data_IF_890212264665
#
_entry.id   IF_890212264665
#
_cell.length_a   1.000
_cell.length_b   1.000
_cell.length_c   1.000
_cell.angle_alpha   90.00
_cell.angle_beta   90.00
_cell.angle_gamma   90.00
#
_symmetry.space_group_name_H-M   'P 1'
#
loop_
_entity.id
_entity.type
_entity.pdbx_description
1 polymer ?
#
# COMPACT_ATOMS: atom_id res chain seq x y z
N UNK A 1 -29.14 15.32 -4.26
CA UNK A 1 -28.24 14.65 -3.27
C UNK A 1 -29.62 13.13 -2.59
N UNK A 2 -29.15 12.42 -3.63
CA UNK A 2 -29.56 10.50 -3.36
C UNK A 2 -29.15 10.37 -2.48
N UNK A 3 -29.76 9.90 -1.54
CA UNK A 3 -29.10 8.39 -0.27
C UNK A 3 -28.43 7.54 -0.35
N UNK A 4 -27.59 7.49 -1.34
CA UNK A 4 -27.06 6.38 -1.54
C UNK A 4 -25.17 6.31 -1.38
N UNK A 5 -25.10 7.40 -0.15
CA UNK A 5 -23.78 7.04 0.47
C UNK A 5 -23.46 7.50 1.48
N UNK A 6 -24.57 7.44 2.36
CA UNK A 6 -24.27 7.29 3.88
C UNK A 6 -23.96 6.27 4.46
N UNK A 7 -22.87 5.97 4.89
CA UNK A 7 -22.39 4.29 5.66
C UNK A 7 -23.61 3.67 6.44
N UNK A 8 -23.28 2.52 6.36
CA UNK A 8 -24.75 1.72 7.15
C UNK A 8 -24.46 2.26 8.18
N UNK A 9 -25.76 1.84 9.11
CA UNK A 9 -25.76 1.19 10.55
C UNK A 9 -24.59 0.75 11.06
N UNK A 10 -24.43 -0.20 10.51
CA UNK A 10 -23.74 -1.13 10.92
C UNK A 10 -22.09 -1.31 11.48
N UNK A 11 -22.24 0.07 10.10
CA UNK A 11 -20.32 -0.04 9.95
C UNK A 11 -20.32 1.22 11.27
N UNK A 12 -21.07 1.81 11.58
CA UNK A 12 -20.87 3.02 12.64
C UNK A 12 -21.08 2.51 13.92
N UNK A 13 -22.27 1.19 13.94
CA UNK A 13 -21.59 -0.05 15.30
C UNK A 13 -20.61 -0.43 15.62
N UNK A 14 -20.44 -0.44 14.04
CA UNK A 14 -18.62 -1.53 14.15
C UNK A 14 -17.54 -0.69 14.36
N UNK A 15 -17.39 0.95 14.13
CA UNK A 15 -16.43 1.64 14.42
C UNK A 15 -16.72 2.25 16.13
N UNK A 16 -17.71 2.27 16.54
CA UNK A 16 -18.45 2.68 17.68
C UNK A 16 -17.84 1.53 18.66
N UNK A 17 -17.92 0.08 18.65
CA UNK A 17 -17.44 -1.25 18.79
C UNK A 17 -15.87 -1.01 19.10
N UNK A 18 -15.31 -1.05 18.28
CA UNK A 18 -13.72 -0.45 18.06
C UNK A 18 -13.03 0.43 18.79
N UNK A 19 -14.07 2.14 18.87
CA UNK A 19 -13.65 2.89 19.46
C UNK A 19 -13.81 2.58 21.17
N UNK A 20 -15.07 1.76 21.62
CA UNK A 20 -14.89 1.63 23.01
C UNK A 20 -14.19 0.50 23.70
N UNK A 21 -13.70 -0.36 22.38
CA UNK A 21 -12.24 -1.84 22.85
C UNK A 21 -11.22 -0.86 23.66
N UNK A 22 -11.11 0.04 22.87
CA UNK A 22 -9.36 0.92 22.51
C UNK A 22 -9.28 2.10 23.88
N UNK A 23 -10.63 2.18 24.14
CA UNK A 23 -10.71 3.21 25.27
C UNK A 23 -11.05 2.79 26.14
N UNK A 24 -11.68 1.27 26.68
CA UNK A 24 -11.81 1.06 27.62
C UNK A 24 -10.53 0.06 27.95
N UNK A 25 -9.95 -0.62 27.25
CA UNK A 25 -8.40 -0.98 27.71
C UNK A 25 -7.44 -0.27 28.56
N UNK A 26 -7.01 -1.03 29.77
CA UNK A 26 -6.20 -0.24 30.83
C UNK A 26 -4.39 -0.85 30.30
N UNK A 27 -4.42 -2.05 29.69
CA UNK A 27 -2.84 -2.58 29.78
C UNK A 27 -2.48 -1.33 28.63
N UNK A 28 -1.13 -1.78 27.72
CA UNK A 28 -0.57 -1.41 26.67
C UNK A 28 -1.70 -1.99 25.32
N UNK A 29 -1.51 -0.94 24.47
CA UNK A 29 -1.93 -0.77 22.72
C UNK A 29 -1.04 -1.14 22.07
N UNK A 30 -0.54 -2.50 21.67
CA UNK A 30 -0.06 -2.85 20.52
C UNK A 30 -0.30 -2.31 19.02
N UNK A 31 0.03 -1.38 18.31
CA UNK A 31 -0.41 -0.61 16.85
C UNK A 31 0.31 -1.33 15.83
N UNK A 32 -0.15 -2.24 14.98
CA UNK A 32 0.38 -2.90 13.95
C UNK A 32 -0.19 -2.81 12.81
N UNK A 33 0.33 -2.98 11.46
CA UNK A 33 0.09 -3.02 10.31
C UNK A 33 0.72 -4.18 9.55
N UNK A 34 0.75 -4.30 8.27
CA UNK A 34 1.23 -4.97 6.64
C UNK A 34 2.54 -4.73 6.72
N UNK A 35 3.37 -6.15 6.70
CA UNK A 35 5.08 -5.75 6.14
C UNK A 35 4.80 -4.76 5.13
N UNK A 36 6.00 -3.90 4.38
CA UNK A 36 6.21 -3.22 3.87
C UNK A 36 5.31 -1.93 4.06
N UNK A 37 5.52 -1.40 4.85
CA UNK A 37 4.38 -0.83 4.97
C UNK A 37 4.20 0.44 3.74
N UNK A 38 3.19 0.64 3.51
CA UNK A 38 2.80 2.16 2.93
C UNK A 38 2.20 3.44 3.47
N UNK A 39 1.62 4.53 2.23
CA UNK A 39 1.55 5.49 3.23
C UNK A 39 0.33 5.50 3.92
N UNK A 40 -0.70 4.52 3.35
CA UNK A 40 -2.01 4.37 4.74
C UNK A 40 -1.81 3.31 5.88
N UNK A 41 -0.92 2.34 5.62
CA UNK A 41 -0.06 1.82 7.10
C UNK A 41 0.23 1.90 7.82
N UNK A 42 0.96 3.09 7.36
CA UNK A 42 1.92 4.40 8.62
C UNK A 42 1.05 5.25 8.82
N UNK A 43 0.38 5.64 8.21
CA UNK A 43 -0.69 7.22 8.25
C UNK A 43 -1.81 6.73 9.20
N UNK A 44 -2.32 5.70 9.54
CA UNK A 44 -3.13 4.55 10.22
C UNK A 44 -2.34 3.98 11.53
N UNK A 45 -1.08 3.85 11.50
CA UNK A 45 -0.97 3.38 12.78
C UNK A 45 -0.57 5.02 13.66
N UNK A 46 0.55 5.95 13.13
CA UNK A 46 0.38 7.52 13.08
C UNK A 46 -1.22 7.97 14.28
N UNK A 47 -1.76 8.20 13.11
CA UNK A 47 -3.04 8.61 13.85
C UNK A 47 -3.68 8.11 14.73
N UNK A 48 -3.60 6.65 14.52
CA UNK A 48 -4.48 5.56 15.91
C UNK A 48 -3.54 6.02 17.33
N UNK A 49 -2.49 6.09 17.23
CA UNK A 49 -1.24 6.08 18.06
C UNK A 49 -1.23 7.18 19.08
N UNK A 50 -1.29 8.39 17.81
CA UNK A 50 -1.23 9.53 18.59
C UNK A 50 -2.62 9.74 19.46
N UNK A 51 -3.75 9.66 18.67
CA UNK A 51 -4.85 9.72 19.06
C UNK A 51 -5.18 9.12 20.68
N UNK A 52 -4.71 7.61 20.51
CA UNK A 52 -4.97 7.16 21.68
C UNK A 52 -3.79 7.67 22.90
N UNK A 53 -2.26 8.25 22.47
CA UNK A 53 -1.58 8.74 23.68
C UNK A 53 -2.50 9.91 24.23
N UNK A 54 -2.95 10.99 23.14
CA UNK A 54 -3.83 11.83 23.85
C UNK A 54 -4.98 11.43 25.02
N UNK A 55 -5.61 10.05 24.82
CA UNK A 55 -6.32 9.90 25.96
C UNK A 55 -5.37 9.12 27.43
N UNK A 56 -3.92 9.40 26.98
CA UNK A 56 -3.61 8.93 28.05
C UNK A 56 -2.66 7.44 28.12
N UNK A 57 -3.16 6.97 26.90
CA UNK A 57 -2.82 5.01 26.69
C UNK A 57 -1.28 5.11 26.18
N UNK A 58 -1.19 3.79 27.30
CA UNK A 58 0.37 3.51 26.45
C UNK A 58 -0.08 2.64 25.08
N UNK A 59 1.07 3.25 24.29
CA UNK A 59 0.91 2.93 23.19
C UNK A 59 2.40 2.42 22.55
N UNK A 60 2.41 1.13 21.54
CA UNK A 60 3.47 0.68 20.87
C UNK A 60 3.44 0.09 19.60
N UNK A 61 4.21 1.19 19.22
CA UNK A 61 3.96 0.84 17.77
C UNK A 61 5.15 0.64 16.76
N UNK A 62 5.35 -1.13 16.55
CA UNK A 62 6.44 -1.34 16.02
C UNK A 62 6.62 -1.30 14.70
N UNK A 63 6.60 -1.02 13.86
CA UNK A 63 7.16 -0.66 12.55
C UNK A 63 8.23 0.16 12.20
N UNK A 64 9.03 -0.90 10.87
CA UNK A 64 9.77 -0.09 10.18
C UNK A 64 9.28 0.44 9.20
N UNK A 65 9.57 1.81 8.98
CA UNK A 65 9.55 2.79 7.61
C UNK A 65 10.08 2.36 6.76
N UNK A 66 9.99 2.61 5.18
CA UNK A 66 10.31 2.69 4.37
C UNK A 66 11.10 3.98 4.23
N UNK A 67 12.22 4.26 3.38
CA UNK A 67 12.83 5.89 3.06
C UNK A 67 12.17 7.00 3.06
N UNK A 68 11.26 6.34 1.94
CA UNK A 68 10.35 7.74 1.26
C UNK A 68 9.46 8.25 2.42
N UNK A 69 9.25 7.40 3.29
CA UNK A 69 8.20 7.67 4.32
C UNK A 69 8.62 8.27 6.08
N UNK A 70 9.80 8.08 5.45
CA UNK A 70 10.65 8.05 7.50
C UNK A 70 10.33 9.98 7.40
N UNK A 71 9.84 10.65 6.93
CA UNK A 71 9.68 11.92 6.88
C UNK A 71 8.67 12.58 7.96
N UNK A 72 8.01 11.13 8.28
CA UNK A 72 6.31 11.81 8.73
C UNK A 72 6.49 11.64 10.20
N UNK A 73 6.97 10.09 10.61
CA UNK A 73 7.49 9.71 11.92
C UNK A 73 8.07 10.61 12.79
N UNK A 74 7.65 11.17 14.00
CA UNK A 74 8.41 11.75 15.07
C UNK A 74 9.55 10.94 15.73
N UNK A 75 10.33 11.54 16.59
CA UNK A 75 11.22 10.71 17.12
C UNK A 75 10.82 9.93 18.27
N UNK A 76 10.35 8.40 18.86
CA UNK A 76 10.16 7.81 19.82
C UNK A 76 8.56 7.27 19.34
N UNK A 77 8.26 7.77 18.45
CA UNK A 77 6.76 7.38 18.03
C UNK A 77 6.41 5.97 17.32
N UNK A 78 7.61 5.18 17.07
CA UNK A 78 7.55 3.52 16.33
C UNK A 78 8.80 3.00 17.32
N UNK A 79 8.37 2.15 17.24
CA UNK A 79 9.75 1.01 17.94
C UNK A 79 10.30 -0.02 17.09
N UNK A 80 11.41 -0.59 17.11
CA UNK A 80 11.74 -2.03 16.58
C UNK A 80 10.77 -2.70 16.73
N UNK A 81 10.67 -3.97 16.22
CA UNK A 81 9.88 -5.13 16.57
C UNK A 81 9.90 -5.67 17.60
N UNK A 82 8.92 -6.06 18.14
CA UNK A 82 8.75 -7.17 19.60
C UNK A 82 8.99 -8.21 19.22
N UNK A 83 9.81 -8.50 19.78
CA UNK A 83 10.67 -10.00 20.36
C UNK A 83 9.76 -10.94 21.56
N UNK A 84 8.26 -10.23 22.24
CA UNK A 84 7.88 -10.63 23.53
C UNK A 84 6.45 -9.46 23.23
N UNK A 85 5.51 -9.66 23.77
CA UNK A 85 4.19 -9.33 23.68
C UNK A 85 4.06 -8.68 25.36
N UNK A 86 3.59 -7.63 25.53
CA UNK A 86 3.65 -6.97 26.90
C UNK A 86 2.54 -7.73 27.36
N UNK A 87 2.72 -7.46 28.76
CA UNK A 87 1.68 -8.21 29.81
C UNK A 87 0.64 -7.65 29.45
N UNK A 88 -1.27 -8.31 29.50
CA UNK A 88 -2.36 -7.28 29.25
C UNK A 88 -2.06 -6.72 28.13
N UNK A 89 -1.59 -7.06 26.76
CA UNK A 89 -1.68 -6.11 25.85
C UNK A 89 -2.85 -6.10 25.03
N UNK A 90 -3.77 -5.24 24.57
CA UNK A 90 -4.19 -5.27 23.32
C UNK A 90 -3.48 -4.68 21.96
N UNK A 91 -3.86 -5.85 20.85
CA UNK A 91 -3.15 -5.73 19.21
C UNK A 91 -3.75 -4.82 18.36
N UNK A 92 -4.04 -4.02 18.11
CA UNK A 92 -4.76 -3.20 16.72
C UNK A 92 -3.76 -2.84 15.87
N UNK A 93 -4.65 -4.24 14.94
CA UNK A 93 -4.03 -4.15 13.47
C UNK A 93 -4.63 -3.44 12.59
N UNK A 94 -4.14 -2.94 11.99
CA UNK A 94 -4.59 -1.61 10.90
C UNK A 94 -4.24 -2.27 9.53
N UNK A 95 -5.09 -1.72 8.37
CA UNK A 95 -5.06 -1.66 7.07
C UNK A 95 -4.18 -3.33 6.53
N UNK A 96 -4.23 -4.20 7.24
CA UNK A 96 -4.13 -5.70 7.46
C UNK A 96 -5.37 -6.94 7.50
N UNK A 97 -5.75 -8.03 7.01
CA UNK A 97 -6.25 -8.99 8.25
C UNK A 97 -5.66 -9.44 8.92
N UNK A 98 -6.21 -9.53 10.22
CA UNK A 98 -5.74 -10.10 11.56
C UNK A 98 -5.41 -11.63 11.33
N UNK A 99 -6.13 -12.01 10.48
CA UNK A 99 -6.07 -13.25 10.16
C UNK A 99 -5.18 -13.90 9.28
N UNK A 100 -4.43 -13.15 8.77
CA UNK A 100 -3.14 -13.64 8.03
C UNK A 100 -1.84 -12.98 8.70
N UNK A 101 -1.33 -13.86 9.92
CA UNK A 101 -0.68 -13.52 10.60
C UNK A 101 0.85 -13.31 9.79
N UNK A 102 1.27 -14.04 8.64
CA UNK A 102 2.26 -13.24 8.21
C UNK A 102 2.53 -12.31 7.70
N UNK A 103 1.27 -11.89 6.88
CA UNK A 103 1.32 -9.85 6.32
C UNK A 103 1.60 -9.62 7.34
N UNK A 104 1.05 -9.06 8.81
CA UNK A 104 1.25 -8.69 10.08
C UNK A 104 2.79 -8.27 9.83
N UNK A 105 3.21 -7.24 10.63
CA UNK A 105 4.60 -7.05 10.56
C UNK A 105 4.20 -6.19 12.44
N UNK A 106 6.15 -6.35 12.95
CA UNK A 106 6.18 -5.77 14.45
C UNK A 106 5.73 -6.36 15.41
N UNK A 107 5.28 -7.65 15.23
CA UNK A 107 5.25 -8.95 16.44
C UNK A 107 4.50 -10.09 15.96
N UNK A 108 5.05 -11.02 15.91
CA UNK A 108 4.20 -12.66 15.88
C UNK A 108 2.80 -13.20 16.17
N UNK A 109 2.01 -12.03 15.85
CA UNK A 109 0.86 -12.43 15.76
C UNK A 109 -0.41 -13.46 16.60
N UNK A 110 0.73 -14.99 15.90
CA UNK A 110 0.01 -16.04 16.23
C UNK A 110 0.59 -16.99 17.67
N UNK A 111 1.75 -15.85 18.14
CA UNK A 111 2.34 -16.03 19.79
C UNK A 111 1.16 -15.10 20.66
N UNK A 112 0.02 -14.30 19.76
CA UNK A 112 -0.79 -13.45 20.85
C UNK A 112 -1.92 -14.51 21.17
N UNK A 113 -2.34 -14.06 22.67
CA UNK A 113 -3.52 -14.55 23.22
C UNK A 113 -4.19 -13.52 23.62
N UNK A 114 -4.04 -12.14 23.64
CA UNK A 114 -5.23 -10.76 24.24
C UNK A 114 -6.22 -10.89 22.94
N UNK A 115 -7.00 -9.82 23.37
CA UNK A 115 -7.50 -9.12 22.61
C UNK A 115 -7.07 -8.17 21.01
N UNK A 116 -7.78 -8.68 20.38
CA UNK A 116 -7.37 -7.87 18.99
C UNK A 116 -8.81 -7.25 18.20
N UNK A 117 -8.14 -5.78 17.86
CA UNK A 117 -8.86 -4.94 16.97
C UNK A 117 -8.29 -4.96 16.04
N UNK A 118 -9.22 -4.88 14.69
CA UNK A 118 -8.83 -5.06 13.26
C UNK A 118 -9.40 -3.93 12.65
N UNK A 119 -9.39 -3.26 12.06
CA UNK A 119 -9.28 -2.24 11.27
C UNK A 119 -8.56 -2.01 9.77
N UNK A 120 -9.37 -2.57 8.65
CA UNK A 120 -9.14 -3.04 6.89
C UNK A 120 -10.38 -2.53 6.08
N UNK A 121 -9.65 -2.33 5.01
CA UNK A 121 -10.20 -2.04 4.08
C UNK A 121 -10.61 -3.24 2.63
N UNK A 122 -9.49 -4.10 3.03
CA UNK A 122 -9.49 -5.37 2.28
C UNK A 122 -10.51 -6.15 2.01
N UNK A 123 -11.07 -6.16 0.95
CA UNK A 123 -12.14 -7.59 0.63
C UNK A 123 -11.90 -8.71 0.78
N UNK A 124 -10.63 -9.14 1.06
CA UNK A 124 -10.17 -10.63 1.42
C UNK A 124 -10.15 -10.90 3.03
N UNK A 125 -10.47 -9.19 3.76
CA UNK A 125 -10.05 -10.26 5.27
C UNK A 125 -11.30 -10.68 6.08
N UNK A 126 -11.25 -11.58 6.59
CA UNK A 126 -11.69 -13.02 7.29
C UNK A 126 -12.70 -12.19 8.57
N UNK A 127 -12.40 -10.93 8.17
CA UNK A 127 -13.42 -10.70 9.81
C UNK A 127 -13.62 -11.05 11.20
N UNK A 128 -12.64 -11.63 11.64
CA UNK A 128 -12.52 -12.60 12.72
C UNK A 128 -11.30 -11.78 14.11
N UNK A 129 -11.91 -10.77 14.55
CA UNK A 129 -11.23 -9.55 15.85
C UNK A 129 -12.16 -9.70 16.72
N UNK A 130 -12.10 -9.45 17.89
CA UNK A 130 -12.58 -9.15 19.18
C UNK A 130 -13.57 -8.01 19.03
N UNK A 131 -12.80 -7.14 18.12
CA UNK A 131 -13.78 -5.79 17.46
C UNK A 131 -13.08 -5.33 16.40
N UNK A 132 -13.87 -4.88 15.45
CA UNK A 132 -13.33 -4.65 13.77
C UNK A 132 -14.67 -4.33 13.33
N UNK A 133 -13.66 -3.36 12.47
CA UNK A 133 -14.58 -2.93 11.17
C UNK A 133 -13.80 -3.10 9.54
N UNK A 134 -14.38 -3.22 8.87
CA UNK A 134 -13.39 -4.22 7.38
C UNK A 134 -15.02 -3.37 6.60
N UNK A 135 -14.49 -2.35 5.33
CA UNK A 135 -15.30 -1.79 4.64
C UNK A 135 -14.38 -1.89 3.25
N UNK A 136 -14.64 -2.55 2.16
CA UNK A 136 -13.84 -2.66 0.65
C UNK A 136 -14.21 -1.58 0.21
N UNK A 137 -15.45 -1.34 0.07
CA UNK A 137 -16.10 0.46 -0.08
C UNK A 137 -15.27 1.33 0.08
N UNK A 138 -14.35 1.69 1.20
CA UNK A 138 -13.49 2.78 1.59
C UNK A 138 -12.14 2.82 0.73
N UNK A 139 -11.73 3.31 0.13
CA UNK A 139 -10.52 3.72 -0.63
C UNK A 139 -8.86 3.24 0.24
N UNK A 140 -9.24 3.86 1.75
CA UNK A 140 -8.30 3.74 2.63
C UNK A 140 -8.54 3.49 3.77
N UNK A 141 -7.66 2.43 4.55
CA UNK A 141 -8.42 2.44 5.92
C UNK A 141 -7.86 3.46 6.88
N UNK A 142 -7.05 4.51 6.42
CA UNK A 142 -7.03 6.15 7.74
C UNK A 142 -8.92 6.92 7.46
N UNK A 143 -9.26 6.93 6.06
CA UNK A 143 -10.84 6.88 6.61
C UNK A 143 -11.22 6.45 7.64
N UNK A 144 -11.33 5.15 7.92
CA UNK A 144 -12.08 4.49 9.07
C UNK A 144 -11.45 4.78 10.63
N UNK A 145 -9.76 5.22 10.19
CA UNK A 145 -9.55 5.61 11.67
C UNK A 145 -9.87 7.13 11.54
N UNK A 146 -9.76 7.76 10.91
CA UNK A 146 -10.50 8.82 11.14
C UNK A 146 -11.62 8.68 11.65
N UNK A 147 -12.67 8.21 11.49
CA UNK A 147 -14.15 7.82 11.97
C UNK A 147 -13.35 6.95 13.43
N UNK A 148 -12.44 6.33 13.64
CA UNK A 148 -12.65 5.87 15.24
C UNK A 148 -11.89 7.14 15.96
N UNK A 149 -11.59 8.16 15.47
CA UNK A 149 -10.71 9.10 16.50
C UNK A 149 -12.03 9.88 16.31
N UNK A 150 -13.14 9.95 16.01
CA UNK A 150 -14.46 10.73 15.88
C UNK A 150 -15.09 10.24 17.17
N UNK A 151 -15.60 9.00 16.72
CA UNK A 151 -16.13 8.40 18.22
C UNK A 151 -15.31 8.34 19.29
N UNK A 152 -14.12 8.20 19.44
CA UNK A 152 -13.12 8.62 20.73
C UNK A 152 -13.18 9.72 21.50
N UNK A 153 -13.64 10.67 20.70
CA UNK A 153 -14.21 12.68 20.72
C UNK A 153 -12.79 13.02 21.09
N UNK A 154 -11.61 12.76 20.31
CA UNK A 154 -10.45 13.56 20.41
C UNK A 154 -10.53 14.63 19.44
N UNK A 155 -10.10 15.86 20.65
CA UNK A 155 -9.98 17.06 19.27
C UNK A 155 -9.16 16.99 18.50
N UNK A 156 -9.55 17.50 16.92
CA UNK A 156 -8.66 17.17 16.21
C UNK A 156 -7.25 18.39 16.13
N UNK A 157 -6.31 18.44 15.01
CA UNK A 157 -5.25 18.82 14.67
C UNK A 157 -4.75 18.78 13.73
N UNK A 158 -3.35 19.52 12.92
CA UNK A 158 -2.43 19.22 12.25
C UNK A 158 -1.93 17.34 12.49
N UNK A 159 -1.44 17.32 13.64
CA UNK A 159 -1.11 16.48 13.90
C UNK A 159 -1.54 15.43 14.32
N UNK A 160 -3.10 14.99 14.08
CA UNK A 160 -3.61 14.08 13.82
C UNK A 160 -3.97 14.02 12.19
N UNK A 161 -4.79 15.14 11.85
CA UNK A 161 -4.81 15.18 10.37
C UNK A 161 -4.19 14.68 9.14
N UNK A 162 -2.97 15.37 9.51
CA UNK A 162 -1.70 15.12 8.62
C UNK A 162 -1.55 13.27 8.06
N UNK A 163 -1.15 12.83 9.17
CA UNK A 163 -0.78 11.38 8.60
C UNK A 163 -2.34 10.71 7.86
N UNK A 164 -3.35 10.94 8.33
CA UNK A 164 -4.03 10.68 8.01
C UNK A 164 -4.63 10.90 6.45
N UNK A 165 -4.18 12.28 6.27
CA UNK A 165 -4.61 12.61 5.15
C UNK A 165 -2.92 11.99 4.31
N UNK A 166 -1.96 11.61 4.52
CA UNK A 166 -0.52 10.41 3.68
C UNK A 166 -1.32 9.42 3.39
N UNK A 167 -1.96 8.65 4.14
CA UNK A 167 -2.82 7.23 3.56
C UNK A 167 -4.13 7.17 3.22
N UNK A 168 -4.89 8.09 2.96
CA UNK A 168 -5.62 8.84 1.86
C UNK A 168 -5.20 8.86 0.50
N UNK A 169 -4.07 9.56 0.09
CA UNK A 169 -3.72 10.80 -1.14
C UNK A 169 -2.56 9.51 -1.40
N UNK A 170 -1.81 8.56 -0.52
CA UNK A 170 -1.57 7.30 -1.26
C UNK A 170 -2.01 6.29 -1.84
N UNK A 171 -3.20 5.51 -1.13
CA UNK A 171 -4.40 4.90 -1.59
C UNK A 171 -5.13 5.65 -2.20
N UNK A 172 -5.52 6.32 -2.82
CA UNK A 172 -6.43 7.04 -4.08
C UNK A 172 -5.60 7.74 -4.93
N UNK A 173 -4.66 6.97 -5.02
CA UNK A 173 -3.33 7.36 -6.01
C UNK A 173 -3.02 9.06 -6.40
N UNK A 174 -3.14 9.99 -5.21
CA UNK A 174 -3.37 11.47 -5.20
C UNK A 174 -4.74 11.64 -5.37
N UNK A 175 -5.96 11.03 -5.36
CA UNK A 175 -7.28 11.25 -6.27
C UNK A 175 -7.44 10.92 -7.40
N UNK A 176 -6.71 9.81 -8.17
CA UNK A 176 -7.00 9.68 -9.51
C UNK A 176 -6.85 8.23 -10.05
N UNK A 177 -7.43 7.58 -9.07
CA UNK A 177 -8.27 6.24 -9.20
C UNK A 177 -9.43 6.17 -9.41
N UNK A 178 -9.91 5.42 -9.86
CA UNK A 178 -11.55 5.46 -10.31
C UNK A 178 -11.89 4.45 -8.93
N UNK A 179 -11.29 3.90 -7.76
CA UNK A 179 -11.97 3.80 -6.33
C UNK A 179 -12.34 5.00 -5.74
N UNK A 180 -12.28 6.17 -6.27
CA UNK A 180 -12.12 7.40 -4.85
C UNK A 180 -13.92 7.97 -5.13
N UNK A 181 -14.16 7.64 -4.03
CA UNK A 181 -15.10 8.09 -3.84
C UNK A 181 -15.93 9.38 -3.48
N UNK A 182 -16.59 9.90 -3.32
CA UNK A 182 -17.19 11.63 -2.88
C UNK A 182 -16.97 11.36 -1.58
N UNK A 183 -17.14 10.66 -0.41
CA UNK A 183 -16.65 10.31 0.93
C UNK A 183 -15.09 10.58 0.86
N UNK A 184 -14.63 10.06 -0.02
CA UNK A 184 -13.13 10.25 -0.02
C UNK A 184 -12.66 11.67 0.08
N UNK A 185 -13.26 12.46 -0.88
CA UNK A 185 -13.21 13.62 -0.99
C UNK A 185 -13.85 14.27 0.18
N UNK A 186 -14.57 14.24 0.76
CA UNK A 186 -15.47 14.99 1.90
C UNK A 186 -14.62 14.56 3.31
N UNK A 187 -13.88 13.39 3.22
CA UNK A 187 -12.90 12.96 4.41
C UNK A 187 -11.45 13.72 4.28
N UNK A 188 -10.93 13.89 2.94
CA UNK A 188 -9.77 14.86 2.68
C UNK A 188 -9.91 16.50 2.85
N UNK A 189 -11.36 17.16 2.76
CA UNK A 189 -11.25 18.28 2.85
C UNK A 189 -11.63 18.34 4.81
N UNK A 190 -12.45 17.17 5.41
CA UNK A 190 -12.70 17.24 6.72
C UNK A 190 -10.97 17.31 7.55
N UNK A 191 -10.09 16.67 6.44
CA UNK A 191 -8.57 16.54 7.26
C UNK A 191 -7.98 17.84 7.39
N UNK A 192 -8.32 18.17 6.19
CA UNK A 192 -7.77 19.67 5.61
C UNK A 192 -8.19 21.04 6.32
N UNK A 193 -9.13 20.85 6.81
CA UNK A 193 -9.38 22.29 7.93
C UNK A 193 -9.30 21.58 9.29
N UNK A 194 -8.62 20.28 9.74
CA UNK A 194 -8.32 19.99 10.50
C UNK A 194 -6.73 20.57 10.46
N UNK A 195 -6.36 20.96 9.53
CA UNK A 195 -4.90 21.56 9.32
C UNK A 195 -3.93 20.15 8.72
N UNK A 196 -4.49 19.38 8.06
CA UNK A 196 -3.78 18.37 7.08
C UNK A 196 -2.78 19.25 6.22
N UNK A 197 -1.50 18.65 5.77
CA UNK A 197 -0.09 19.31 4.92
C UNK A 197 -0.24 19.03 3.91
N UNK A 198 -1.40 18.73 2.96
CA UNK A 198 -1.42 18.12 1.85
C UNK A 198 -0.32 18.53 0.52
N UNK A 199 -0.18 19.51 0.50
CA UNK A 199 0.88 20.24 -0.27
C UNK A 199 2.30 19.73 0.16
N UNK A 200 2.75 19.86 1.77
CA UNK A 200 3.65 19.13 2.15
C UNK A 200 4.30 17.77 1.81
N UNK A 201 3.15 17.25 2.72
CA UNK A 201 3.25 15.75 1.97
C UNK A 201 3.97 15.24 0.36
N UNK A 202 2.56 15.75 -0.56
CA UNK A 202 3.04 15.78 -1.86
C UNK A 202 4.57 15.85 -2.35
N UNK A 203 4.88 16.98 -1.57
CA UNK A 203 6.77 17.41 -1.81
C UNK A 203 7.62 16.87 -0.74
N UNK A 204 7.25 15.64 0.05
CA UNK A 204 8.08 14.79 0.98
C UNK A 204 7.68 13.49 0.01
N UNK A 205 7.02 12.96 -0.74
CA UNK A 205 6.91 11.71 -0.95
C UNK A 205 7.47 11.46 -2.39
N UNK A 206 7.71 12.80 -3.08
CA UNK A 206 8.43 13.25 -4.68
C UNK A 206 9.57 13.53 -4.29
N UNK A 207 10.10 13.49 -3.26
CA UNK A 207 11.64 14.02 -3.08
C UNK A 207 12.64 12.54 -3.42
N UNK A 208 13.39 12.51 -4.08
CA UNK A 208 14.56 11.09 -4.29
C UNK A 208 15.82 11.95 -4.70
N UNK A 209 16.64 11.15 -3.90
CA UNK A 209 17.97 11.33 -4.12
C UNK A 209 18.74 11.52 -5.21
N UNK A 210 19.53 12.15 -5.43
CA UNK A 210 19.99 12.28 -7.06
C UNK A 210 20.51 11.09 -7.60
N UNK A 211 21.15 9.99 -7.04
CA UNK A 211 21.11 8.17 -7.14
C UNK A 211 19.82 8.13 -8.03
N UNK A 212 18.49 7.92 -7.31
CA UNK A 212 17.24 7.76 -8.03
C UNK A 212 17.42 8.83 -9.70
N UNK A 213 18.03 9.59 -9.85
CA UNK A 213 17.98 10.16 -11.16
C UNK A 213 18.80 9.91 -12.26
N UNK A 214 19.57 9.71 -11.59
CA UNK A 214 21.45 9.13 -12.45
C UNK A 214 20.60 7.51 -12.61
N UNK A 215 20.38 6.73 -11.75
CA UNK A 215 19.81 5.49 -12.34
C UNK A 215 18.25 5.65 -13.28
N UNK A 216 17.27 7.00 -12.74
CA UNK A 216 16.59 6.85 -13.79
C UNK A 216 17.34 6.98 -15.34
N UNK A 217 18.27 8.38 -15.42
CA UNK A 217 18.83 8.15 -16.81
C UNK A 217 19.05 6.53 -17.67
N UNK A 218 19.98 5.94 -16.63
CA UNK A 218 20.28 4.91 -17.16
C UNK A 218 18.98 3.52 -17.76
N UNK A 219 18.11 3.51 -16.97
CA UNK A 219 16.54 3.01 -17.06
C UNK A 219 16.17 3.17 -18.00
N UNK A 220 16.03 4.69 -18.18
CA UNK A 220 15.69 5.46 -19.93
C UNK A 220 16.27 4.87 -21.02
N UNK A 221 17.79 4.86 -21.03
CA UNK A 221 18.64 4.27 -22.31
C UNK A 221 18.01 2.81 -22.39
N UNK A 222 17.54 1.88 -21.74
CA UNK A 222 17.73 0.77 -21.54
C UNK A 222 15.90 0.22 -22.22
N UNK A 223 15.60 1.39 -22.43
CA UNK A 223 14.05 1.15 -22.85
C UNK A 223 13.26 0.51 -23.87
N UNK A 224 12.72 -0.53 -24.17
CA UNK A 224 12.03 -0.96 -25.12
C UNK A 224 10.98 -1.40 -25.38
N UNK A 225 10.31 -0.99 -26.70
CA UNK A 225 9.05 -1.14 -26.99
C UNK A 225 8.75 -2.16 -27.84
N UNK A 226 7.68 -3.03 -27.55
CA UNK A 226 7.31 -4.00 -28.32
C UNK A 226 5.94 -4.28 -28.52
N UNK A 227 5.08 -5.14 -29.48
CA UNK A 227 4.41 -5.45 -29.82
C UNK A 227 3.65 -3.82 -30.40
N UNK A 228 4.22 -3.17 -31.32
CA UNK A 228 3.63 -1.93 -31.50
C UNK A 228 3.52 -1.07 -30.45
N UNK A 229 4.49 -0.82 -29.70
CA UNK A 229 4.38 0.17 -28.41
C UNK A 229 3.52 -0.48 -27.45
N UNK A 230 2.65 -1.68 -27.72
CA UNK A 230 2.00 -1.75 -26.52
C UNK A 230 2.23 -2.23 -25.22
N UNK A 231 3.55 -2.60 -25.17
CA UNK A 231 4.86 -3.27 -23.94
C UNK A 231 5.72 -2.37 -23.98
N UNK A 232 5.89 -1.95 -22.72
CA UNK A 232 7.04 -1.12 -22.45
C UNK A 232 8.13 -1.68 -21.39
N UNK A 233 9.16 -2.37 -21.63
CA UNK A 233 10.11 -3.00 -20.93
C UNK A 233 11.22 -2.60 -20.67
N UNK A 234 12.25 -2.50 -19.28
CA UNK A 234 13.51 -2.39 -19.00
C UNK A 234 14.17 -2.92 -18.11
N UNK A 235 15.68 -3.29 -17.97
CA UNK A 235 16.33 -3.89 -16.90
C UNK A 235 17.05 -2.97 -15.82
N UNK A 236 17.71 -3.38 -15.01
CA UNK A 236 18.34 -2.66 -14.15
C UNK A 236 18.97 -3.97 -13.77
N UNK A 237 20.44 -3.94 -13.22
CA UNK A 237 20.93 -4.32 -12.83
C UNK A 237 22.29 -4.10 -11.62
N UNK A 238 23.23 -4.63 -10.85
CA UNK A 238 24.24 -4.02 -10.00
C UNK A 238 24.97 -3.46 -10.20
N UNK A 239 25.39 -3.39 -11.76
CA UNK A 239 26.19 -2.44 -12.53
C UNK A 239 25.29 -1.07 -12.76
N UNK A 240 24.44 -0.99 -12.87
CA UNK A 240 23.45 -0.09 -12.91
C UNK A 240 23.28 0.70 -11.54
N UNK A 241 23.34 0.24 -10.67
CA UNK A 241 23.30 0.44 -9.03
C UNK A 241 23.99 1.28 -8.72
N UNK A 242 25.21 0.58 -9.21
CA UNK A 242 26.99 0.88 -8.61
C UNK A 242 27.18 2.15 -9.31
N UNK A 243 26.98 2.13 -10.72
CA UNK A 243 26.97 3.56 -11.66
C UNK A 243 26.72 4.60 -10.96
N UNK A 244 25.66 4.44 -10.80
CA UNK A 244 24.33 4.90 -10.14
C UNK A 244 24.52 6.26 -8.90
N UNK A 245 25.23 5.26 -7.81
CA UNK A 245 25.35 5.24 -6.38
C UNK A 245 23.87 4.51 -6.19
N UNK A 246 23.16 4.43 -6.29
CA UNK A 246 21.69 4.02 -6.02
C UNK A 246 21.77 2.71 -5.05
N UNK A 247 20.40 2.43 -4.90
CA UNK A 247 20.17 0.97 -4.45
C UNK A 247 18.69 0.18 -4.75
N UNK A 248 18.73 -0.94 -4.73
CA UNK A 248 17.35 -1.64 -5.25
C UNK A 248 16.21 -0.88 -4.57
N UNK A 249 15.97 0.21 -3.38
CA UNK A 249 15.22 0.45 -2.96
C UNK A 249 14.60 1.84 -3.85
N UNK A 250 15.48 2.20 -4.77
CA UNK A 250 15.59 3.46 -5.79
C UNK A 250 14.66 3.06 -6.84
N UNK A 251 14.52 1.62 -7.48
CA UNK A 251 13.57 1.06 -8.16
C UNK A 251 12.20 1.03 -8.02
N UNK A 252 11.65 0.93 -7.46
CA UNK A 252 10.45 0.57 -7.02
C UNK A 252 9.31 1.69 -8.26
N UNK A 253 9.70 2.51 -7.89
CA UNK A 253 8.82 3.70 -8.62
C UNK A 253 8.51 3.96 -10.41
N UNK A 254 9.87 2.80 -10.65
CA UNK A 254 9.87 3.13 -12.71
C UNK A 254 8.91 2.44 -13.26
N UNK A 255 8.84 1.28 -12.91
CA UNK A 255 7.99 0.94 -13.54
C UNK A 255 6.36 1.22 -13.50
N UNK A 256 5.85 2.10 -12.52
CA UNK A 256 4.70 2.64 -12.74
C UNK A 256 4.28 3.81 -13.77
N UNK A 257 5.89 4.65 -13.61
CA UNK A 257 6.05 5.73 -14.47
C UNK A 257 6.43 5.15 -16.02
N UNK A 258 6.88 4.11 -16.32
CA UNK A 258 6.77 3.51 -17.58
C UNK A 258 5.42 3.05 -18.08
N UNK A 259 4.38 2.65 -17.34
CA UNK A 259 3.19 3.14 -17.76
C UNK A 259 2.46 3.59 -18.08
N UNK A 260 2.63 4.68 -18.01
CA UNK A 260 2.44 5.79 -18.72
C UNK A 260 2.78 6.67 -19.63
N UNK A 261 3.69 5.82 -20.65
CA UNK A 261 3.93 5.31 -21.99
C UNK A 261 2.59 5.55 -23.32
N UNK A 262 2.70 6.53 -23.90
CA UNK A 262 1.21 6.47 -24.90
C UNK A 262 1.54 5.18 -25.17
N UNK A 263 -0.13 4.59 -25.59
CA UNK A 263 -0.29 3.33 -25.82
C UNK A 263 0.15 2.19 -25.66
N UNK A 264 1.15 2.36 -24.32
CA UNK A 264 1.50 1.28 -23.75
C UNK A 264 0.20 0.31 -22.79
N UNK A 265 0.11 -0.91 -22.81
CA UNK A 265 -0.97 -1.48 -21.78
C UNK A 265 0.06 -2.42 -20.85
N UNK A 266 0.87 -3.05 -21.02
CA UNK A 266 1.75 -3.38 -19.89
C UNK A 266 3.20 -2.92 -19.85
N UNK A 267 3.63 -2.34 -18.52
CA UNK A 267 5.17 -1.98 -18.33
C UNK A 267 5.76 -2.67 -17.56
N UNK A 268 7.13 -3.66 -17.69
CA UNK A 268 7.49 -4.92 -17.33
C UNK A 268 9.08 -4.04 -16.89
N UNK A 269 9.42 -4.07 -15.57
CA UNK A 269 10.54 -3.92 -15.25
C UNK A 269 11.27 -4.87 -15.19
N UNK A 270 12.63 -5.65 -15.42
CA UNK A 270 13.33 -7.19 -14.81
C UNK A 270 14.41 -6.28 -13.92
N UNK A 271 14.49 -6.56 -12.62
CA UNK A 271 15.66 -6.52 -11.03
C UNK A 271 16.30 -7.64 -11.50
N UNK A 272 17.21 -7.76 -12.48
CA UNK A 272 18.15 -8.87 -12.61
C UNK A 272 19.20 -9.03 -11.55
N UNK A 273 19.23 -9.82 -10.50
CA UNK A 273 20.02 -9.90 -9.33
C UNK A 273 21.27 -11.33 -9.80
N UNK A 274 21.48 -11.29 -11.01
CA UNK A 274 22.47 -12.37 -11.94
C UNK A 274 22.05 -13.57 -11.10
N UNK A 275 21.99 -14.09 -10.05
CA UNK A 275 21.33 -15.71 -9.99
C UNK A 275 19.87 -15.41 -10.31
N UNK A 276 18.69 -14.54 -10.14
CA UNK A 276 17.28 -14.42 -10.49
C UNK A 276 17.37 -13.13 -10.82
N UNK A 277 16.03 -13.36 -11.75
CA UNK A 277 15.46 -11.98 -12.41
C UNK A 277 13.85 -12.13 -11.48
N UNK A 278 13.70 -10.85 -10.37
CA UNK A 278 12.26 -10.17 -10.53
C UNK A 278 11.55 -9.23 -11.06
N UNK A 279 10.67 -10.11 -11.77
CA UNK A 279 10.06 -8.69 -12.97
C UNK A 279 8.84 -7.83 -11.50
N UNK A 280 8.77 -6.77 -11.94
CA UNK A 280 7.32 -5.99 -11.60
C UNK A 280 6.96 -5.34 -12.81
N UNK A 281 5.34 -5.60 -12.76
CA UNK A 281 4.25 -5.51 -13.83
C UNK A 281 3.52 -4.55 -13.59
N UNK A 282 3.13 -3.96 -14.52
CA UNK A 282 1.79 -2.52 -14.41
C UNK A 282 1.05 -3.07 -15.79
N UNK A 283 -0.43 -3.10 -15.24
CA UNK A 283 -1.24 -2.94 -16.43
C UNK A 283 -1.91 -1.98 -16.50
N UNK A 284 -2.66 -1.67 -17.79
CA UNK A 284 -3.88 -1.19 -17.84
C UNK A 284 -4.84 -1.28 -18.96
N UNK A 285 -5.99 -1.07 -18.84
CA UNK A 285 -6.88 -1.79 -19.96
C UNK A 285 -6.91 -2.82 -19.97
N UNK A 286 -7.39 -3.56 -21.00
CA UNK A 286 -7.81 -5.65 -20.56
C UNK A 286 -6.77 -6.15 -20.66
N UNK A 287 -5.63 -5.63 -20.53
CA UNK A 287 -4.62 -6.52 -20.25
C UNK A 287 -4.26 -6.67 -18.53
N UNK A 288 -3.99 -8.05 -18.47
CA UNK A 288 -3.69 -8.42 -17.16
C UNK A 288 -2.26 -8.67 -16.66
N UNK A 289 -1.64 -7.71 -15.76
CA UNK A 289 -0.38 -8.33 -15.22
C UNK A 289 -0.61 -9.34 -14.66
N UNK A 290 -1.40 -9.78 -13.93
CA UNK A 290 -1.23 -10.73 -13.02
C UNK A 290 -1.49 -12.01 -14.24
N UNK A 291 -2.00 -12.23 -15.17
CA UNK A 291 -1.99 -13.68 -16.23
C UNK A 291 -0.38 -13.74 -16.24
N UNK A 292 0.25 -12.74 -16.68
CA UNK A 292 1.33 -12.61 -17.07
C UNK A 292 2.41 -13.00 -15.82
N UNK A 293 1.98 -12.32 -14.41
CA UNK A 293 2.86 -13.01 -13.16
C UNK A 293 2.45 -14.83 -13.38
N UNK A 294 1.28 -14.66 -13.14
CA UNK A 294 0.88 -16.45 -12.75
C UNK A 294 1.68 -17.21 -13.80
N UNK A 295 1.50 -16.66 -15.14
CA UNK A 295 2.26 -17.68 -16.35
C UNK A 295 3.87 -17.49 -15.78
N UNK A 296 4.77 -17.63 -15.08
CA UNK A 296 5.79 -17.27 -14.72
C UNK A 296 5.94 -17.58 -12.91
N UNK A 297 4.74 -18.08 -12.43
CA UNK A 297 4.87 -18.70 -11.19
C UNK A 297 4.83 -17.63 -10.04
N UNK A 298 4.27 -16.15 -10.27
CA UNK A 298 4.10 -15.41 -9.34
C UNK A 298 2.62 -15.30 -9.47
N UNK A 299 2.49 -13.83 -9.18
CA UNK A 299 1.04 -13.29 -8.55
C UNK A 299 0.88 -12.21 -8.40
N UNK A 300 -0.33 -12.06 -7.99
CA UNK A 300 -0.83 -10.14 -7.54
C UNK A 300 -1.75 -9.67 -7.95
N UNK A 301 -2.17 -8.41 -8.69
CA UNK A 301 -3.34 -8.16 -9.05
C UNK A 301 -3.87 -8.09 -10.50
N UNK A 302 -4.75 -7.86 -11.08
CA UNK A 302 -4.82 -7.73 -12.58
C UNK A 302 -3.90 -6.42 -13.08
N UNK A 303 -3.83 -5.04 -12.59
CA UNK A 303 -3.30 -3.78 -12.66
C UNK A 303 -1.86 -4.10 -12.00
N UNK A 304 -1.53 -4.67 -11.14
CA UNK A 304 -0.10 -5.20 -10.38
C UNK A 304 0.45 -6.21 -9.84
N UNK A 305 1.34 -6.76 -10.79
CA UNK A 305 1.73 -8.10 -10.35
C UNK A 305 3.38 -8.12 -10.19
N UNK A 306 3.86 -9.47 -9.95
CA UNK A 306 5.50 -9.62 -9.49
C UNK A 306 5.51 -11.18 -9.74
N UNK A 307 6.99 -11.34 -10.55
CA UNK A 307 7.08 -12.99 -10.49
C UNK A 307 8.82 -13.08 -10.25
N UNK A 308 9.14 -14.07 -9.81
CA UNK A 308 10.52 -14.22 -9.36
C UNK A 308 11.26 -15.39 -9.99
N UNK A 309 12.09 -14.92 -11.37
CA UNK A 309 12.28 -16.69 -12.00
C UNK A 309 14.05 -16.69 -11.43
N UNK A 310 14.00 -18.11 -11.26
CA UNK A 310 15.41 -18.55 -11.03
C UNK A 310 16.41 -18.84 -12.52
N UNK A 311 17.63 -18.19 -12.73
CA UNK A 311 18.01 -18.21 -13.56
C UNK A 311 18.89 -17.13 -14.09
N UNK A 312 19.38 -17.31 -14.95
CA UNK A 312 19.89 -16.21 -15.66
C UNK A 312 18.78 -14.87 -16.43
N UNK A 313 18.99 -13.64 -16.86
CA UNK A 313 18.07 -13.04 -17.60
C UNK A 313 18.07 -13.18 -18.57
N UNK A 314 18.55 -13.73 -19.54
CA UNK A 314 18.22 -14.21 -20.82
C UNK A 314 17.72 -15.30 -20.69
N UNK A 315 17.09 -16.45 -19.93
CA UNK A 315 16.24 -17.60 -19.70
C UNK A 315 14.45 -16.62 -19.13
N UNK A 316 15.11 -16.09 -18.34
CA UNK A 316 14.17 -15.00 -17.77
C UNK A 316 13.50 -14.53 -18.84
N UNK A 317 13.92 -13.76 -19.60
CA UNK A 317 13.44 -13.08 -20.95
C UNK A 317 12.39 -13.52 -21.61
N UNK A 318 13.25 -15.03 -22.06
CA UNK A 318 12.30 -15.83 -23.22
C UNK A 318 11.19 -16.18 -22.71
N UNK A 319 11.02 -16.65 -20.98
CA UNK A 319 9.93 -16.67 -20.45
C UNK A 319 8.99 -16.20 -20.44
N UNK A 320 9.30 -14.35 -20.17
CA UNK A 320 8.55 -13.05 -20.18
C UNK A 320 8.19 -12.54 -20.96
N UNK A 321 8.76 -12.94 -22.45
CA UNK A 321 8.34 -12.80 -23.43
C UNK A 321 7.26 -13.64 -24.26
N UNK A 322 7.37 -14.89 -23.87
CA UNK A 322 6.04 -16.15 -24.11
C UNK A 322 4.61 -15.35 -23.54
N UNK A 323 4.99 -15.44 -21.94
CA UNK A 323 3.79 -14.76 -20.89
C UNK A 323 3.21 -13.97 -21.84
N UNK A 324 3.80 -12.65 -22.08
CA UNK A 324 3.13 -11.33 -22.70
C UNK A 324 2.70 -11.79 -24.12
N UNK A 325 2.87 -12.43 -24.79
CA UNK A 325 2.53 -12.57 -25.92
C UNK A 325 1.27 -13.30 -25.96
N UNK A 326 1.18 -14.57 -25.20
CA UNK A 326 -0.27 -15.30 -24.94
C UNK A 326 -0.84 -14.19 -24.71
N UNK A 327 -1.12 -13.29 -23.09
CA UNK A 327 -1.75 -12.64 -22.85
C UNK A 327 -2.26 -11.64 -23.73
N UNK A 328 -1.25 -11.08 -25.09
CA UNK A 328 -1.82 -9.88 -25.53
C UNK A 328 -3.42 -10.34 -26.62
N UNK A 329 -2.50 -12.12 -27.33
CA UNK A 329 -3.16 -12.81 -27.77
C UNK A 329 -4.71 -13.45 -27.51
N UNK A 330 -4.76 -13.33 -26.23
CA UNK A 330 -6.04 -13.56 -25.14
C UNK A 330 -6.91 -12.11 -25.33
N UNK A 331 -6.20 -11.33 -25.43
CA UNK A 331 -7.19 -9.95 -24.96
C UNK A 331 -7.68 -9.44 -26.65
N UNK A 332 -7.03 -9.77 -28.10
CA UNK A 332 -6.96 -9.71 -29.33
C UNK A 332 -8.30 -10.60 -29.77
N UNK A 333 -8.30 -11.87 -28.94
CA UNK A 333 -9.23 -12.87 -29.55
C UNK A 333 -10.53 -11.88 -29.01
N UNK A 334 -10.23 -11.51 -27.55
CA UNK A 334 -11.81 -10.82 -26.92
C UNK A 334 -12.21 -9.54 -27.53
N UNK A 335 -11.19 -8.67 -28.10
CA UNK A 335 -11.62 -7.86 -28.99
C UNK A 335 -12.06 -7.90 -30.11
N UNK A 336 -12.05 -8.96 -30.78
CA UNK A 336 -12.49 -9.26 -32.03
C UNK A 336 -14.02 -9.92 -32.07
N UNK A 337 -14.11 -10.26 -30.90
CA UNK A 337 -15.84 -10.60 -30.76
C UNK A 337 -16.82 -9.87 -30.84
N UNK A 338 -16.41 -8.26 -30.37
CA UNK A 338 -17.32 -7.42 -30.35
C UNK A 338 -17.70 -6.68 -32.06
N UNK A 339 -16.73 -6.71 -32.73
CA UNK A 339 -17.26 -6.45 -34.28
C UNK A 339 -18.16 -7.22 -35.12
N UNK A 340 -19.00 -8.16 -34.68
CA UNK A 340 -19.57 -9.31 -35.73
C UNK A 340 -21.09 -8.89 -35.42
#
# INVERSE_FOLDING_TARGET
MTAENAASPEYWDDIRAVAHCLHAHSGPIVVLAHENPDGDALGSVLGLSRALRRLGKTVIAPMTVPRYLSFLPEPGELSAPLTEWPAGALAAVLDVDNNDPVRVAGADLRTFGGPVVNVDHHGTNQRRADAGVVDPSKPAATMMIADVIDALDIPWDEHLATPLMLGLSTDTGNFAFDSVSAEAFECAARLRRHGARLGWLNEQIRQNPPSYYLLLREVLGKLEFQHGGRVVQTRVDDEMLARAGANWDDVESYVSMLRNAEGAQLAVMAKDYGDRVKFSLRSRGPVSAQNVAVALGGGGHVPAAGATFQGSYAEAREQLDRAIAAELSRVDALGGSTQG
#
